data_IF_898206229584
#
_entry.id   IF_898206229584
#
_cell.length_a   1.000
_cell.length_b   1.000
_cell.length_c   1.000
_cell.angle_alpha   90.00
_cell.angle_beta   90.00
_cell.angle_gamma   90.00
#
_symmetry.space_group_name_H-M   'P 1'
#
loop_
_entity.id
_entity.type
_entity.pdbx_description
1 polymer ?
#
# COMPACT_ATOMS: atom_id res chain seq x y z
N UNK A 1 -10.65 -0.21 15.09
CA UNK A 1 -10.23 -0.63 13.86
C UNK A 1 -9.15 -1.39 14.42
N UNK A 2 -9.13 -2.56 13.62
CA UNK A 2 -7.68 -3.00 13.57
C UNK A 2 -6.83 -2.76 13.32
N UNK A 3 -5.39 -2.36 13.96
CA UNK A 3 -4.32 -2.02 13.68
C UNK A 3 -3.76 -3.17 11.88
N UNK A 4 -3.84 -2.03 11.56
CA UNK A 4 -3.80 -2.33 9.35
C UNK A 4 -2.43 -3.03 9.31
N UNK A 5 -1.69 -2.37 10.10
CA UNK A 5 -0.02 -2.79 10.41
C UNK A 5 0.69 -3.75 11.66
N UNK A 6 -0.50 -4.29 12.16
CA UNK A 6 0.29 -5.33 13.15
C UNK A 6 -0.56 -6.75 12.73
N UNK A 7 -1.61 -6.88 12.11
CA UNK A 7 -1.33 -8.05 11.64
C UNK A 7 -0.44 -9.05 10.93
N UNK A 8 0.49 -9.90 11.59
CA UNK A 8 0.92 -10.62 10.92
C UNK A 8 0.17 -11.68 10.82
N UNK A 9 0.66 -12.41 9.20
CA UNK A 9 0.36 -13.55 8.72
C UNK A 9 1.09 -14.36 8.60
N UNK A 10 0.90 -15.80 8.91
CA UNK A 10 1.83 -16.50 8.47
C UNK A 10 2.94 -16.62 6.98
N UNK A 11 3.76 -17.33 7.14
CA UNK A 11 4.49 -17.00 5.72
C UNK A 11 3.72 -17.34 4.58
N UNK A 12 2.95 -18.54 4.45
CA UNK A 12 2.53 -18.98 3.49
C UNK A 12 1.19 -18.17 2.82
N UNK A 13 0.03 -17.53 4.06
CA UNK A 13 -0.96 -16.93 3.96
C UNK A 13 -0.80 -15.46 3.20
N UNK A 14 1.13 -14.83 3.73
CA UNK A 14 1.46 -13.74 3.04
C UNK A 14 1.93 -14.21 1.81
N UNK A 15 2.77 -15.50 0.89
CA UNK A 15 2.73 -15.52 0.06
C UNK A 15 1.94 -15.67 -0.98
N UNK A 16 1.11 -16.15 -0.54
CA UNK A 16 -0.45 -16.44 -1.66
C UNK A 16 -1.09 -15.15 -1.89
N UNK A 17 -1.44 -14.31 -0.63
CA UNK A 17 -2.02 -12.70 -0.94
C UNK A 17 -1.12 -12.37 -1.68
N UNK A 18 0.23 -12.11 -1.59
CA UNK A 18 1.02 -11.08 -2.52
C UNK A 18 1.30 -11.55 -3.53
N UNK A 19 1.42 -13.14 -3.94
CA UNK A 19 0.86 -13.51 -5.47
C UNK A 19 -0.63 -12.71 -6.27
N UNK A 20 -1.74 -13.12 -5.38
CA UNK A 20 -2.89 -12.45 -6.16
C UNK A 20 -2.80 -10.72 -6.07
N UNK A 21 -1.82 -10.13 -5.55
CA UNK A 21 -1.70 -9.11 -5.85
C UNK A 21 -0.70 -8.35 -6.70
N UNK A 22 0.26 -9.19 -7.12
CA UNK A 22 1.25 -9.21 -7.85
C UNK A 22 0.22 -9.81 -9.69
N UNK A 23 -0.54 -10.72 -9.22
CA UNK A 23 -1.00 -10.86 -10.64
C UNK A 23 -2.01 -9.68 -11.38
N UNK A 24 -2.93 -9.15 -10.46
CA UNK A 24 -3.47 -8.12 -10.49
C UNK A 24 -2.69 -6.95 -11.10
N UNK A 25 -1.36 -6.38 -10.74
CA UNK A 25 -0.41 -5.40 -11.13
C UNK A 25 -0.54 -6.00 -12.04
N UNK A 26 0.36 -7.09 -12.90
CA UNK A 26 0.52 -7.42 -14.52
C UNK A 26 -0.90 -7.43 -15.28
N UNK A 27 -2.28 -8.02 -14.34
CA UNK A 27 -3.06 -7.68 -15.37
C UNK A 27 -3.38 -6.24 -15.90
N UNK A 28 -2.67 -5.22 -15.02
CA UNK A 28 -3.01 -3.15 -15.07
C UNK A 28 -1.92 -3.29 -16.73
N UNK A 29 -1.44 -3.93 -16.81
CA UNK A 29 -0.57 -3.96 -17.91
C UNK A 29 -1.16 -4.02 -19.55
N UNK A 30 -2.04 -5.07 -19.42
CA UNK A 30 -2.83 -6.01 -20.35
C UNK A 30 -4.26 -5.85 -20.91
N UNK A 31 -5.03 -5.00 -19.82
CA UNK A 31 -6.35 -4.85 -19.64
C UNK A 31 -6.59 -3.36 -18.66
N UNK A 32 -7.48 -2.68 -19.07
CA UNK A 32 -8.25 -1.83 -18.17
C UNK A 32 -8.42 -2.53 -16.74
N UNK A 33 -9.13 -1.65 -16.13
CA UNK A 33 -8.90 -2.37 -14.24
C UNK A 33 -10.73 -3.04 -14.41
N UNK A 34 -11.43 -1.96 -14.84
CA UNK A 34 -13.15 -2.36 -15.30
C UNK A 34 -13.17 -3.89 -15.76
N UNK A 35 -12.15 -4.44 -16.99
CA UNK A 35 -12.06 -5.75 -17.85
C UNK A 35 -11.63 -7.02 -16.77
N UNK A 36 -10.98 -6.60 -15.46
CA UNK A 36 -10.00 -7.60 -14.93
C UNK A 36 -11.29 -8.33 -14.21
N UNK A 37 -10.76 -9.68 -14.75
CA UNK A 37 -12.12 -10.63 -13.77
C UNK A 37 -11.36 -11.38 -12.70
N UNK A 38 -12.03 -11.34 -11.83
CA UNK A 38 -11.27 -12.63 -10.52
C UNK A 38 -10.65 -13.99 -11.50
N UNK A 39 -11.61 -14.44 -12.27
CA UNK A 39 -11.02 -15.52 -12.82
C UNK A 39 -9.44 -14.98 -13.64
N UNK A 40 -9.28 -14.23 -13.81
CA UNK A 40 -8.15 -13.56 -14.70
C UNK A 40 -7.07 -13.68 -13.61
N UNK A 41 -7.01 -13.26 -12.80
CA UNK A 41 -6.99 -13.09 -11.21
C UNK A 41 -5.94 -14.36 -10.54
N UNK A 42 -6.75 -14.83 -10.54
CA UNK A 42 -6.62 -16.41 -9.87
C UNK A 42 -6.13 -17.53 -10.50
N UNK A 43 -6.07 -17.06 -12.27
CA UNK A 43 -5.59 -18.28 -13.18
C UNK A 43 -3.80 -17.87 -13.28
N UNK A 44 -3.53 -16.46 -13.04
CA UNK A 44 -2.37 -15.82 -13.21
C UNK A 44 -1.62 -16.30 -11.88
N UNK A 45 -2.50 -15.76 -10.78
CA UNK A 45 -2.00 -16.11 -9.19
C UNK A 45 -1.78 -17.58 -9.33
N UNK A 46 -2.23 -18.65 -10.07
CA UNK A 46 -1.67 -19.99 -9.57
C UNK A 46 -2.80 -20.23 -8.50
N UNK A 47 -3.93 -19.64 -8.49
CA UNK A 47 -4.26 -20.08 -6.68
C UNK A 47 -5.99 -20.40 -7.57
N UNK A 48 -6.85 -21.01 -6.48
CA UNK A 48 -8.19 -21.63 -6.61
C UNK A 48 -9.17 -20.18 -6.59
N UNK A 49 -9.86 -20.22 -7.02
CA UNK A 49 -11.28 -18.98 -6.77
C UNK A 49 -11.71 -19.33 -4.96
N UNK A 50 -11.67 -20.65 -5.21
CA UNK A 50 -11.99 -20.58 -3.07
C UNK A 50 -10.95 -19.79 -2.44
N UNK A 51 -10.02 -20.22 -2.84
CA UNK A 51 -8.49 -19.55 -1.83
C UNK A 51 -8.52 -18.05 -2.06
N UNK A 52 -8.76 -17.37 -3.38
CA UNK A 52 -9.16 -15.58 -3.53
C UNK A 52 -10.23 -15.50 -2.53
N UNK A 53 -11.53 -15.68 -2.66
CA UNK A 53 -12.97 -15.59 -1.93
C UNK A 53 -12.62 -15.60 -0.17
N UNK A 54 -11.18 -16.84 0.28
CA UNK A 54 -11.35 -17.08 1.55
C UNK A 54 -10.63 -15.33 2.11
N UNK A 55 -9.72 -14.78 1.40
CA UNK A 55 -8.89 -13.71 1.68
C UNK A 55 -9.94 -12.44 1.07
N UNK A 56 -10.43 -12.42 -0.06
CA UNK A 56 -10.92 -11.08 -0.33
C UNK A 56 -12.65 -11.31 -0.86
N UNK A 57 -13.14 -10.45 -0.65
CA UNK A 57 -14.69 -10.74 -1.27
C UNK A 57 -14.59 -9.42 -2.99
N UNK A 58 -13.48 -8.81 -2.83
CA UNK A 58 -13.50 -7.79 -4.00
C UNK A 58 -12.07 -7.89 -4.53
N UNK A 59 -11.57 -7.27 -6.05
CA UNK A 59 -10.68 -7.50 -6.19
C UNK A 59 -9.78 -6.31 -5.41
N UNK A 60 -10.40 -5.21 -5.08
CA UNK A 60 -10.41 -3.93 -5.19
C UNK A 60 -9.74 -4.05 -3.51
N UNK A 61 -10.11 -5.51 -2.44
CA UNK A 61 -9.41 -5.25 -1.58
C UNK A 61 -8.36 -5.82 -1.52
N UNK A 62 -8.42 -6.79 -2.57
CA UNK A 62 -6.83 -7.53 -3.18
C UNK A 62 -5.66 -6.46 -3.17
N UNK A 63 -6.54 -5.27 -4.04
CA UNK A 63 -5.44 -3.98 -4.00
C UNK A 63 -5.16 -3.86 -2.86
N UNK A 64 -5.84 -2.96 -2.09
CA UNK A 64 -5.60 -2.04 -0.72
C UNK A 64 -4.80 -2.95 0.02
N UNK A 65 -4.95 -4.67 -0.31
CA UNK A 65 -4.09 -5.18 1.13
C UNK A 65 -2.46 -5.47 0.10
N UNK A 66 -2.39 -5.78 -0.68
CA UNK A 66 -0.96 -5.45 -1.20
C UNK A 66 -0.16 -4.04 -1.27
N UNK A 67 -0.87 -3.13 -1.49
CA UNK A 67 -0.87 -1.83 -0.97
C UNK A 67 -0.28 -1.77 0.32
N UNK A 68 -1.28 -2.35 1.53
CA UNK A 68 -0.86 -1.93 2.51
C UNK A 68 0.72 -2.66 2.84
N UNK A 69 1.07 -4.15 2.34
CA UNK A 69 2.00 -4.95 2.26
C UNK A 69 3.17 -3.59 1.57
N UNK A 70 3.13 -2.99 1.22
CA UNK A 70 4.09 -2.02 0.37
C UNK A 70 4.86 -1.50 1.62
N UNK A 71 3.59 -0.21 2.22
CA UNK A 71 3.66 0.93 3.49
C UNK A 71 4.11 -0.14 4.55
N UNK A 72 3.71 -1.33 4.79
CA UNK A 72 4.44 -2.48 5.98
C UNK A 72 5.76 -2.27 5.68
N UNK A 73 6.04 -2.66 4.73
CA UNK A 73 7.91 -2.87 4.33
C UNK A 73 8.50 -1.43 4.67
N UNK A 74 7.89 -0.39 4.01
CA UNK A 74 8.22 1.46 3.98
C UNK A 74 8.20 1.38 5.76
N UNK A 75 7.26 1.04 6.83
CA UNK A 75 7.57 1.72 8.32
C UNK A 75 8.43 0.68 8.64
N UNK A 76 8.52 -0.84 8.51
CA UNK A 76 9.52 -1.60 8.79
C UNK A 76 11.05 -0.82 8.73
N UNK A 77 11.57 -0.44 7.47
CA UNK A 77 12.36 -0.03 6.84
C UNK A 77 12.96 1.47 7.79
N UNK A 78 12.10 2.04 7.61
CA UNK A 78 11.63 3.55 8.44
C UNK A 78 11.93 2.87 10.35
N UNK A 79 11.65 2.11 10.86
CA UNK A 79 12.06 1.91 12.35
C UNK A 79 13.46 1.43 12.23
N UNK A 80 13.53 0.56 11.62
CA UNK A 80 14.90 -0.03 11.38
C UNK A 80 16.01 0.87 11.28
N UNK A 81 15.84 1.95 10.35
CA UNK A 81 17.08 2.92 10.98
C UNK A 81 17.15 3.46 11.81
N UNK A 82 16.34 3.31 12.60
CA UNK A 82 17.00 4.41 14.26
C UNK A 82 17.18 5.47 14.46
N UNK A 83 16.18 6.07 13.81
CA UNK A 83 15.87 7.31 13.76
C UNK A 83 17.47 8.24 13.08
N UNK A 84 18.08 7.48 12.19
CA UNK A 84 19.07 8.25 11.32
C UNK A 84 18.11 8.85 10.24
N UNK A 85 17.20 8.81 10.05
CA UNK A 85 16.21 9.79 8.83
C UNK A 85 15.92 11.24 9.66
N UNK A 86 16.24 11.16 11.10
CA UNK A 86 15.91 12.39 11.62
C UNK A 86 14.35 12.30 11.88
N UNK A 87 13.48 13.69 11.65
CA UNK A 87 12.14 13.91 12.33
C UNK A 87 11.26 13.26 10.63
N UNK A 88 10.03 13.17 11.14
CA UNK A 88 9.19 12.39 9.92
C UNK A 88 9.08 13.67 8.66
N UNK A 89 9.04 14.96 8.91
CA UNK A 89 9.43 16.11 7.75
C UNK A 89 10.38 16.53 7.44
N UNK A 90 11.53 15.99 8.11
CA UNK A 90 12.71 16.38 7.79
C UNK A 90 13.18 15.66 6.17
N UNK A 91 13.94 16.57 5.68
CA UNK A 91 14.56 16.31 4.44
C UNK A 91 14.66 14.87 4.01
N UNK A 92 15.37 14.47 4.58
CA UNK A 92 16.20 13.08 4.98
C UNK A 92 15.09 11.81 4.74
N UNK A 93 13.99 12.53 5.85
CA UNK A 93 13.03 11.63 5.68
C UNK A 93 11.70 11.86 4.77
N UNK A 94 11.96 12.75 4.22
CA UNK A 94 10.63 13.11 3.16
C UNK A 94 11.56 12.37 1.65
N UNK A 95 12.77 12.84 1.49
CA UNK A 95 13.69 12.00 -0.01
C UNK A 95 13.79 10.25 0.85
N UNK A 96 14.11 10.17 1.74
CA UNK A 96 13.53 8.50 1.67
C UNK A 96 12.54 8.06 1.35
N UNK A 97 11.22 8.43 1.75
CA UNK A 97 10.26 7.95 1.34
C UNK A 97 9.88 7.99 -0.03
N UNK A 98 10.24 9.40 -1.07
CA UNK A 98 10.15 9.79 -2.01
C UNK A 98 11.25 8.42 -2.97
N UNK A 99 12.08 8.26 -2.77
CA UNK A 99 13.10 7.29 -3.22
C UNK A 99 12.18 5.89 -2.91
N UNK A 100 12.05 5.52 -1.95
CA UNK A 100 11.39 3.84 -0.88
C UNK A 100 9.93 4.03 -2.50
N UNK A 101 8.91 4.57 -2.56
CA UNK A 101 8.04 5.14 -3.09
C UNK A 101 8.36 5.22 -4.96
N UNK A 102 9.35 5.08 -5.25
CA UNK A 102 9.65 5.82 -6.64
C UNK A 102 9.82 4.18 -7.08
N UNK A 103 10.27 3.28 -6.66
CA UNK A 103 10.64 1.79 -6.60
C UNK A 103 8.91 1.24 -7.28
N UNK A 104 7.88 1.34 -6.66
CA UNK A 104 6.56 1.12 -6.79
C UNK A 104 5.32 2.20 -7.61
N UNK A 105 6.25 3.25 -8.41
CA UNK A 105 5.55 3.99 -8.91
C UNK A 105 5.04 4.04 -10.19
N UNK A 106 5.04 3.00 -10.82
CA UNK A 106 4.27 2.17 -11.65
C UNK A 106 3.20 1.47 -11.09
N UNK A 107 3.11 0.83 -10.34
CA UNK A 107 2.13 0.25 -9.13
C UNK A 107 1.32 1.76 -9.21
N UNK A 108 1.32 2.41 -8.07
CA UNK A 108 0.77 3.44 -7.75
C UNK A 108 0.09 4.22 -8.99
N UNK A 109 0.62 4.46 -9.86
CA UNK A 109 0.21 5.39 -10.83
C UNK A 109 -1.34 4.74 -11.25
N UNK A 110 -0.66 3.72 -11.96
CA UNK A 110 -1.91 2.16 -12.52
C UNK A 110 -3.04 2.24 -11.45
N UNK A 111 -2.77 2.46 -10.07
CA UNK A 111 -4.07 2.00 -9.16
C UNK A 111 -4.59 3.16 -9.43
N UNK A 112 -4.11 4.62 -9.41
CA UNK A 112 -4.75 5.93 -9.73
C UNK A 112 -5.59 6.22 -10.62
N UNK A 113 -4.63 5.69 -11.82
CA UNK A 113 -5.47 5.74 -13.14
C UNK A 113 -6.89 4.80 -13.63
N UNK A 114 -6.59 3.28 -12.79
CA UNK A 114 -7.98 2.50 -12.73
C UNK A 114 -8.84 3.32 -11.48
N UNK A 115 -8.83 4.95 -10.82
CA UNK A 115 -10.03 5.59 -10.28
C UNK A 115 -9.77 4.58 -8.84
N UNK A 116 -8.60 3.95 -8.69
CA UNK A 116 -8.59 3.70 -7.31
C UNK A 116 -7.66 4.41 -6.15
N UNK A 117 -7.93 5.87 -6.61
CA UNK A 117 -6.84 6.90 -5.58
C UNK A 117 -7.25 7.00 -4.27
N UNK A 118 -8.44 6.46 -3.58
CA UNK A 118 -8.63 6.54 -2.37
C UNK A 118 -7.62 5.29 -1.76
N UNK A 119 -7.22 4.08 -2.55
CA UNK A 119 -6.75 3.19 -1.50
C UNK A 119 -5.24 3.66 -1.44
N UNK A 120 -4.94 4.74 -2.39
CA UNK A 120 -2.98 5.10 -1.64
C UNK A 120 -3.78 6.18 -0.86
N UNK A 121 -4.24 7.47 -0.66
CA UNK A 121 -4.86 8.57 0.76
C UNK A 121 -5.09 7.37 1.71
N UNK A 122 -6.27 6.81 1.93
CA UNK A 122 -6.29 6.09 2.90
C UNK A 122 -4.94 5.58 3.59
N UNK A 123 -4.23 4.52 3.00
CA UNK A 123 -2.99 4.04 3.38
C UNK A 123 -1.63 5.27 4.00
N UNK A 124 -1.81 6.24 3.41
CA UNK A 124 -1.02 7.42 3.70
C UNK A 124 -1.66 7.95 5.39
N UNK A 125 -2.50 8.14 5.06
CA UNK A 125 -4.18 8.43 5.99
C UNK A 125 -3.50 7.84 7.05
N UNK A 126 -3.88 6.48 6.83
CA UNK A 126 -3.78 5.36 8.01
C UNK A 126 -2.14 5.51 8.58
N UNK A 127 -0.97 5.48 8.12
CA UNK A 127 0.31 5.25 8.38
C UNK A 127 0.43 6.54 9.00
N UNK A 128 0.01 7.79 8.83
CA UNK A 128 0.35 9.13 9.61
C UNK A 128 -0.29 9.03 10.73
N UNK A 129 -1.49 9.00 10.85
CA UNK A 129 -2.41 8.57 12.11
C UNK A 129 -2.12 7.86 13.07
N UNK A 130 -1.25 6.11 12.56
CA UNK A 130 -1.19 5.53 13.54
C UNK A 130 0.26 5.18 13.95
N UNK A 131 0.99 5.77 13.04
CA UNK A 131 2.92 5.77 13.21
C UNK A 131 3.18 7.01 13.72
N UNK A 132 2.98 8.23 13.40
CA UNK A 132 3.41 9.30 13.74
C UNK A 132 2.80 10.24 14.52
N UNK A 133 1.40 10.41 14.31
CA UNK A 133 0.74 10.88 15.62
C UNK A 133 1.29 10.41 16.89
N UNK A 134 0.98 9.39 17.50
CA UNK A 134 1.29 8.58 18.89
C UNK A 134 2.94 9.39 19.28
N UNK A 135 3.68 9.76 18.43
CA UNK A 135 5.43 9.75 18.43
C UNK A 135 5.56 11.62 18.36
N UNK A 136 4.85 12.00 17.68
CA UNK A 136 5.09 13.53 17.57
C UNK A 136 4.04 14.51 18.19
N UNK A 137 2.80 13.64 18.47
CA UNK A 137 1.84 14.41 18.82
C UNK A 137 1.34 15.80 18.27
N UNK A 138 1.11 15.83 16.82
CA UNK A 138 0.43 16.23 15.66
C UNK A 138 -0.65 16.25 15.61
N UNK A 139 -1.62 17.66 15.30
CA UNK A 139 -3.07 17.81 14.82
C UNK A 139 -3.29 17.10 13.48
N UNK A 140 -4.51 16.18 13.80
CA UNK A 140 -4.38 15.13 12.14
C UNK A 140 -4.14 16.06 11.09
N UNK A 141 -5.51 17.54 11.22
CA UNK A 141 -5.31 18.28 9.80
C UNK A 141 -3.71 18.40 9.55
N UNK A 142 -2.90 18.63 9.89
CA UNK A 142 -1.16 18.76 9.92
C UNK A 142 -0.95 17.59 9.03
N UNK A 143 -1.44 16.46 9.63
CA UNK A 143 -0.75 15.02 8.88
C UNK A 143 -1.34 15.08 8.01
N UNK A 144 -2.47 15.25 7.67
CA UNK A 144 -3.61 15.40 6.03
C UNK A 144 -3.12 16.55 5.49
N UNK A 145 -2.83 17.47 5.86
CA UNK A 145 -2.11 18.20 4.97
C UNK A 145 -0.77 17.57 4.67
N UNK A 146 0.01 17.09 5.39
CA UNK A 146 1.28 16.70 4.68
C UNK A 146 1.05 15.17 3.68
N UNK A 147 0.37 14.37 4.57
CA UNK A 147 0.13 13.22 3.19
C UNK A 147 -0.45 13.93 1.71
N UNK A 148 -1.24 14.75 1.79
CA UNK A 148 -1.92 15.33 0.83
C UNK A 148 -0.70 16.10 -0.15
N UNK A 149 0.29 16.59 0.53
CA UNK A 149 1.29 17.40 -0.41
C UNK A 149 2.40 16.18 -0.90
N UNK A 150 2.52 15.25 -0.16
CA UNK A 150 3.19 14.47 -0.14
C UNK A 150 2.94 13.20 -1.74
N UNK A 151 1.34 12.89 -1.99
CA UNK A 151 0.83 12.11 -2.70
C UNK A 151 0.82 13.27 -3.62
N UNK A 152 0.54 14.67 -4.04
CA UNK A 152 0.44 15.91 -5.26
C UNK A 152 1.80 15.48 -5.89
N UNK A 153 3.26 15.21 -5.19
CA UNK A 153 4.55 14.95 -6.08
C UNK A 153 4.40 13.80 -6.75
N UNK A 154 3.64 12.51 -6.18
CA UNK A 154 3.32 11.05 -6.79
C UNK A 154 2.80 10.98 -7.91
N UNK A 155 1.57 11.92 -7.87
CA UNK A 155 0.71 12.11 -8.81
C UNK A 155 0.66 12.90 -9.62
#
# INVERSE_FOLDING_TARGET
MADLFTKEYNTRTRFTRMCIGEALFVLLDQKEYGQIRISDIVKRAGVSRMTFYHYYDTKEEAVQDYFHEIVKEYVWEVERSKGKLGHFHDRSSIMYALSFFDQYADFILKIVHAGLYSIVIDAMNTYLIEKIRPVYHIPDYELYFYGGALLNVFI
#
